data_IF_832009723831
#
_entry.id   IF_832009723831
#
_cell.length_a   1.000
_cell.length_b   1.000
_cell.length_c   1.000
_cell.angle_alpha   90.00
_cell.angle_beta   90.00
_cell.angle_gamma   90.00
#
_symmetry.space_group_name_H-M   'P 1'
#
loop_
_entity.id
_entity.type
_entity.pdbx_description
1 polymer ?
#
# COMPACT_ATOMS: atom_id res chain seq x y z
N UNK A 1 28.46 16.76 -3.64
CA UNK A 1 28.04 16.54 -4.80
C UNK A 1 29.04 16.34 -5.43
N UNK A 2 28.53 15.43 -6.78
CA UNK A 2 29.25 15.08 -7.60
C UNK A 2 31.25 14.28 -7.36
N UNK A 3 31.02 14.30 -6.02
CA UNK A 3 32.94 13.97 -5.27
C UNK A 3 33.01 15.25 -4.74
N UNK A 4 32.31 16.51 -4.97
CA UNK A 4 33.02 17.85 -4.51
C UNK A 4 32.60 18.06 -2.91
N UNK A 5 33.21 18.07 -1.80
CA UNK A 5 33.19 19.10 -0.66
C UNK A 5 32.49 20.03 -0.32
N UNK A 6 31.32 20.35 0.24
CA UNK A 6 30.70 21.92 0.44
C UNK A 6 30.74 21.96 1.69
N UNK A 7 31.11 23.06 2.79
CA UNK A 7 31.51 23.49 3.76
C UNK A 7 30.24 24.19 4.11
N UNK A 8 29.27 24.40 4.97
CA UNK A 8 28.26 25.00 5.27
C UNK A 8 27.82 24.86 7.12
N UNK A 9 27.35 25.43 7.50
CA UNK A 9 27.03 25.85 8.90
C UNK A 9 25.36 24.56 9.03
N UNK A 10 24.82 24.57 7.96
CA UNK A 10 23.54 23.89 8.19
C UNK A 10 23.16 23.15 6.90
N UNK A 11 22.59 22.18 7.39
CA UNK A 11 21.85 21.19 6.21
C UNK A 11 20.89 21.10 6.78
N UNK A 12 19.91 20.82 5.41
CA UNK A 12 18.42 20.41 5.47
C UNK A 12 18.39 18.90 5.07
N UNK A 13 17.97 17.94 5.62
CA UNK A 13 17.69 16.36 5.04
C UNK A 13 16.10 16.70 4.64
N UNK A 14 16.10 16.23 3.38
CA UNK A 14 14.93 16.49 3.20
C UNK A 14 14.49 15.26 1.59
N UNK A 15 14.91 14.02 1.56
CA UNK A 15 15.24 12.79 1.25
C UNK A 15 14.00 12.39 0.85
N UNK A 16 12.59 12.09 1.85
CA UNK A 16 12.09 11.36 1.24
C UNK A 16 11.58 10.65 1.98
N UNK A 17 10.67 9.14 1.48
CA UNK A 17 11.01 7.95 1.98
C UNK A 17 10.08 7.08 0.49
N UNK A 18 10.49 5.99 -0.07
CA UNK A 18 10.27 4.80 -0.83
C UNK A 18 8.93 4.36 -0.08
N UNK A 19 8.40 3.61 -1.10
CA UNK A 19 6.86 2.72 -0.93
C UNK A 19 7.49 1.72 -0.16
N UNK A 20 6.71 0.54 0.60
CA UNK A 20 6.98 -0.88 0.72
C UNK A 20 6.43 -1.37 -0.22
N UNK A 21 6.80 -2.76 -1.08
CA UNK A 21 6.36 -3.68 -2.07
C UNK A 21 6.34 -4.90 -1.51
N UNK A 22 4.96 -5.70 -1.95
CA UNK A 22 4.64 -6.84 -1.47
C UNK A 22 5.76 -8.09 -2.36
N UNK A 23 6.61 -7.67 -3.21
CA UNK A 23 7.81 -8.03 -3.64
C UNK A 23 7.27 -8.97 -4.87
N UNK A 24 6.42 -8.82 -5.24
CA UNK A 24 5.64 -9.55 -6.28
C UNK A 24 6.19 -8.98 -7.89
N UNK A 25 6.82 -10.30 -8.50
CA UNK A 25 7.12 -9.51 -10.18
C UNK A 25 5.92 -9.17 -10.60
N UNK A 26 5.01 -9.55 -10.53
CA UNK A 26 3.73 -8.99 -10.83
C UNK A 26 2.86 -7.46 -10.82
N UNK A 27 3.58 -7.35 -9.64
CA UNK A 27 3.41 -5.92 -8.77
C UNK A 27 4.19 -4.92 -9.49
N UNK A 28 5.30 -5.16 -10.00
CA UNK A 28 6.53 -4.47 -10.42
C UNK A 28 5.80 -3.90 -12.26
N UNK A 29 5.46 -5.15 -12.74
CA UNK A 29 5.01 -5.41 -13.65
C UNK A 29 3.49 -4.51 -14.49
N UNK A 30 3.22 -4.45 -13.14
CA UNK A 30 1.58 -3.74 -13.35
C UNK A 30 1.15 -2.46 -12.74
N UNK A 31 2.43 -2.20 -11.96
CA UNK A 31 3.16 -0.61 -11.78
C UNK A 31 2.12 0.60 -12.61
N UNK A 32 1.27 1.51 -12.34
CA UNK A 32 0.87 2.53 -12.96
C UNK A 32 -0.42 1.64 -14.10
N UNK A 33 -0.41 0.09 -14.13
CA UNK A 33 -1.63 -0.28 -14.84
C UNK A 33 -2.50 -0.56 -14.11
N UNK A 34 -2.72 -0.52 -13.03
CA UNK A 34 -3.75 -1.24 -12.18
C UNK A 34 -3.07 -1.24 -10.50
N UNK A 35 -1.66 -1.13 -10.35
CA UNK A 35 -0.86 -1.29 -9.16
C UNK A 35 -0.50 -0.17 -9.13
N UNK A 36 -0.43 0.75 -7.63
CA UNK A 36 -0.76 2.01 -7.24
C UNK A 36 -0.36 2.04 -5.42
N UNK A 37 0.57 3.00 -5.14
CA UNK A 37 0.90 2.85 -3.97
C UNK A 37 0.15 4.62 -3.24
N UNK A 38 -0.71 4.71 -4.07
CA UNK A 38 -1.30 6.10 -3.70
C UNK A 38 -2.58 6.61 -4.04
N UNK A 39 -3.37 6.19 -3.10
CA UNK A 39 -4.96 6.37 -3.20
C UNK A 39 -5.30 7.59 -3.62
N UNK A 40 -5.07 8.49 -3.14
CA UNK A 40 -5.54 9.99 -3.40
C UNK A 40 -5.24 10.62 -4.64
N UNK A 41 -3.68 9.83 -5.31
CA UNK A 41 -3.03 10.02 -6.35
C UNK A 41 -3.85 9.60 -7.15
N UNK A 42 -4.19 8.28 -7.67
CA UNK A 42 -4.61 7.52 -8.53
C UNK A 42 -6.32 7.52 -7.71
N UNK A 43 -6.77 7.09 -7.11
CA UNK A 43 -7.67 6.36 -6.61
C UNK A 43 -8.89 7.18 -7.75
N UNK A 44 -9.27 8.31 -7.91
CA UNK A 44 -9.83 9.08 -8.87
C UNK A 44 -9.75 8.70 -10.64
N UNK A 45 -8.42 8.22 -11.29
CA UNK A 45 -8.41 7.52 -12.64
C UNK A 45 -9.89 7.10 -13.16
N UNK A 46 -10.44 7.01 -14.22
CA UNK A 46 -11.43 6.58 -14.70
C UNK A 46 -11.16 5.29 -15.06
N UNK A 47 -10.47 4.30 -14.89
CA UNK A 47 -10.03 3.17 -14.66
C UNK A 47 -10.90 2.49 -13.52
N UNK A 48 -10.89 2.90 -12.29
CA UNK A 48 -11.06 2.55 -11.00
C UNK A 48 -12.13 2.97 -10.80
N UNK A 49 -13.52 3.54 -11.57
CA UNK A 49 -14.85 4.23 -10.76
C UNK A 49 -15.93 3.20 -11.32
N UNK A 50 -16.11 2.91 -10.42
CA UNK A 50 -17.50 1.69 -10.38
C UNK A 50 -17.04 0.75 -10.26
N UNK A 51 -15.49 0.18 -10.37
CA UNK A 51 -14.73 -1.16 -9.92
C UNK A 51 -14.76 -1.48 -8.40
N UNK A 52 -14.70 -3.14 -8.49
CA UNK A 52 -14.35 -3.45 -7.21
C UNK A 52 -12.45 -2.88 -7.40
N UNK A 53 -11.90 -2.38 -5.97
CA UNK A 53 -10.75 -2.12 -5.73
C UNK A 53 -10.33 -3.25 -4.69
N UNK A 54 -8.93 -3.37 -4.23
CA UNK A 54 -8.32 -4.02 -3.17
C UNK A 54 -7.08 -2.71 -2.57
N UNK A 55 -7.32 -2.99 -1.63
CA UNK A 55 -5.99 -1.94 -0.39
C UNK A 55 -5.41 -3.13 0.14
N UNK A 56 -4.21 -3.17 0.31
CA UNK A 56 -3.48 -4.06 0.88
C UNK A 56 -3.07 -3.22 2.12
N UNK A 57 -3.05 -3.83 3.57
CA UNK A 57 -2.48 -2.94 4.88
C UNK A 57 -3.74 -3.67 6.08
N UNK A 58 -3.45 -2.39 6.84
CA UNK A 58 -4.30 -2.78 7.82
C UNK A 58 -3.72 -1.38 9.06
N UNK A 59 -2.76 -0.74 8.67
CA UNK A 59 -2.62 0.72 9.64
C UNK A 59 -3.06 1.92 9.44
N UNK A 60 -3.20 3.03 9.48
CA UNK A 60 -4.19 4.66 9.67
C UNK A 60 -4.02 4.25 7.94
N UNK A 61 -2.65 4.53 7.65
CA UNK A 61 -2.80 4.26 5.88
C UNK A 61 -3.43 3.64 5.11
N UNK A 62 -3.87 2.59 5.41
CA UNK A 62 -4.66 1.88 4.57
C UNK A 62 -6.07 2.05 4.99
N UNK A 63 -6.19 2.31 6.31
CA UNK A 63 -7.82 2.63 6.61
C UNK A 63 -8.46 3.80 5.95
N UNK A 64 -7.26 5.04 5.63
CA UNK A 64 -7.34 6.35 5.24
C UNK A 64 -7.62 6.24 3.69
N UNK A 65 -6.90 5.16 3.06
CA UNK A 65 -6.77 5.07 1.70
C UNK A 65 -7.94 3.93 1.21
N UNK A 66 -8.59 3.12 1.57
CA UNK A 66 -9.38 2.43 1.66
C UNK A 66 -10.80 3.50 1.94
N UNK A 67 -11.20 4.41 2.95
CA UNK A 67 -12.07 4.89 3.33
C UNK A 67 -12.29 5.57 1.94
N UNK A 68 -11.25 6.64 1.53
CA UNK A 68 -11.01 7.85 0.31
C UNK A 68 -11.45 7.03 -0.75
N UNK A 69 -10.96 5.80 -1.28
CA UNK A 69 -11.21 4.91 -2.81
C UNK A 69 -12.81 4.10 -2.37
N UNK A 70 -13.57 4.68 -1.51
CA UNK A 70 -14.91 4.34 -1.69
C UNK A 70 -15.80 5.29 -2.38
N UNK A 71 -15.35 6.19 -2.46
CA UNK A 71 -15.90 7.57 -3.17
C UNK A 71 -16.18 7.21 -4.36
N UNK A 72 -15.35 6.62 -5.04
CA UNK A 72 -15.05 5.73 -6.87
C UNK A 72 -15.57 4.49 -6.64
N UNK A 73 -15.15 3.58 -6.06
CA UNK A 73 -15.18 2.23 -6.64
C UNK A 73 -16.71 1.35 -5.87
N UNK A 74 -17.01 0.53 -6.31
CA UNK A 74 -18.37 -0.26 -6.38
C UNK A 74 -18.60 -0.84 -4.86
N UNK A 75 -17.04 -1.74 -4.48
CA UNK A 75 -16.57 -2.08 -3.34
C UNK A 75 -15.14 -2.24 -3.02
N UNK A 76 -14.57 -1.76 -2.01
CA UNK A 76 -13.50 -1.97 -1.41
C UNK A 76 -12.90 -3.55 -0.75
N UNK A 77 -11.98 -3.75 -1.37
CA UNK A 77 -11.55 -5.25 -0.12
C UNK A 77 -10.04 -4.79 0.62
N UNK A 78 -10.62 -4.90 1.75
CA UNK A 78 -9.20 -4.26 2.88
C UNK A 78 -7.97 -5.71 3.19
N UNK A 79 -7.76 -6.21 2.37
CA UNK A 79 -6.34 -7.48 2.53
C UNK A 79 -5.71 -7.39 3.94
N UNK A 80 -6.03 -7.79 5.33
CA UNK A 80 -4.66 -7.49 6.01
C UNK A 80 -4.69 -9.16 6.29
N UNK A 81 -2.92 -9.32 6.70
CA UNK A 81 -2.57 -10.52 7.24
C UNK A 81 -2.70 -10.99 8.46
N UNK A 82 -3.73 -10.47 9.42
CA UNK A 82 -4.36 -10.87 10.77
C UNK A 82 -5.94 -10.72 10.91
N UNK A 83 -6.15 -10.69 11.83
CA UNK A 83 -7.59 -10.46 12.17
C UNK A 83 -7.99 -9.38 12.64
N UNK A 84 -7.79 -8.55 12.91
CA UNK A 84 -7.86 -7.47 13.58
C UNK A 84 -7.11 -6.19 12.69
N UNK A 85 -7.60 -5.27 12.31
CA UNK A 85 -6.41 -3.93 12.31
C UNK A 85 -5.60 -3.24 13.26
N UNK A 86 -4.70 -2.99 12.74
CA UNK A 86 -3.39 -2.19 13.98
C UNK A 86 -3.17 -0.46 13.71
N UNK A 87 -4.65 0.05 13.10
CA UNK A 87 -5.12 1.08 13.06
C UNK A 87 -5.51 2.01 14.59
N UNK A 88 -5.43 3.14 14.46
CA UNK A 88 -5.91 3.84 15.33
C UNK A 88 -7.46 3.20 15.48
N UNK A 89 -8.10 3.17 16.97
CA UNK A 89 -9.18 2.91 17.25
C UNK A 89 -10.66 3.25 16.46
N UNK A 90 -10.54 4.73 15.94
CA UNK A 90 -11.26 5.78 15.16
C UNK A 90 -11.02 5.59 13.70
N UNK A 91 -9.72 5.02 13.24
CA UNK A 91 -9.60 4.54 12.09
C UNK A 91 -10.36 3.35 11.86
N UNK A 92 -10.35 2.16 12.86
CA UNK A 92 -10.74 0.91 12.48
C UNK A 92 -12.12 1.25 12.27
N UNK A 93 -12.93 1.30 13.91
CA UNK A 93 -14.28 1.88 13.84
C UNK A 93 -15.18 2.69 12.59
N UNK A 94 -14.34 3.69 11.87
CA UNK A 94 -14.72 4.18 10.23
C UNK A 94 -14.75 3.11 9.17
N UNK A 95 -13.61 2.45 9.34
CA UNK A 95 -13.41 1.23 7.79
C UNK A 95 -14.67 -0.09 8.35
N UNK A 96 -14.37 -0.24 9.58
CA UNK A 96 -15.31 -1.53 10.11
C UNK A 96 -16.91 -1.12 9.88
N UNK A 97 -17.17 0.16 10.02
CA UNK A 97 -18.83 0.74 9.64
C UNK A 97 -19.32 0.76 8.54
N UNK A 98 -18.11 1.29 7.51
CA UNK A 98 -18.56 1.65 5.91
C UNK A 98 -19.04 0.18 5.65
N UNK A 99 -20.15 0.40 4.81
CA UNK A 99 -20.71 -0.90 3.99
C UNK A 99 -20.06 -0.92 2.67
N UNK A 100 -19.49 -0.38 2.07
CA UNK A 100 -18.36 -0.01 1.30
C UNK A 100 -17.30 -0.98 1.09
N UNK A 101 -17.18 -1.21 2.75
CA UNK A 101 -15.29 -1.86 2.56
C UNK A 101 -16.13 -3.05 3.18
N UNK A 102 -15.02 -3.98 2.51
CA UNK A 102 -15.32 -5.62 3.19
C UNK A 102 -13.79 -5.91 3.37
N UNK A 103 -13.59 -6.29 4.90
CA UNK A 103 -11.95 -6.93 5.25
C UNK A 103 -12.08 -7.93 5.00
N UNK A 104 -10.77 -8.62 4.56
CA UNK A 104 -10.18 -10.24 4.40
C UNK A 104 -9.49 -10.08 5.29
N UNK A 105 -9.42 -11.03 6.60
CA UNK A 105 -8.70 -11.05 7.23
C UNK A 105 -7.79 -12.27 6.67
N UNK A 106 -6.59 -12.44 7.66
CA UNK A 106 -5.73 -13.47 7.33
C UNK A 106 -5.12 -13.51 6.32
N UNK A 107 -5.11 -12.88 5.32
CA UNK A 107 -5.05 -13.08 4.35
C UNK A 107 -3.53 -12.41 3.58
N UNK A 108 -2.90 -12.86 2.30
CA UNK A 108 -1.85 -12.17 1.60
C UNK A 108 -2.34 -12.30 0.20
N UNK A 109 -1.91 -11.00 -0.68
CA UNK A 109 -2.06 -11.21 -1.72
C UNK A 109 -0.57 -12.26 -2.50
N UNK A 110 -0.47 -12.68 -3.48
CA UNK A 110 0.16 -13.50 -3.80
C UNK A 110 0.60 -13.58 -5.29
N UNK A 111 0.23 -12.86 -5.89
CA UNK A 111 0.00 -12.72 -7.62
C UNK A 111 -1.21 -11.32 -7.91
N UNK A 112 -0.44 -11.21 -8.86
CA UNK A 112 -1.50 -9.78 -9.21
C UNK A 112 -2.07 -10.22 -10.98
N UNK A 113 -2.95 -10.50 -11.76
CA UNK A 113 -3.10 -11.04 -12.37
C UNK A 113 -3.16 -10.36 -13.76
N UNK A 114 -3.06 -10.73 -14.92
CA UNK A 114 -3.49 -10.29 -16.04
C UNK A 114 -2.06 -9.10 -16.62
N UNK A 115 -0.92 -9.68 -16.46
CA UNK A 115 0.28 -8.82 -16.98
C UNK A 115 0.28 -8.83 -18.22
N UNK A 116 -0.21 -10.37 -19.00
CA UNK A 116 -0.45 -10.07 -20.44
C UNK A 116 -1.37 -9.50 -21.16
N UNK A 117 -2.30 -8.88 -20.40
CA UNK A 117 -2.95 -7.66 -21.02
C UNK A 117 -2.71 -6.51 -20.56
N UNK A 118 -1.38 -6.36 -19.72
CA UNK A 118 -0.91 -5.36 -19.27
C UNK A 118 -2.20 -3.97 -18.67
N UNK A 119 -2.61 -4.82 -17.72
CA UNK A 119 -3.86 -4.31 -16.83
C UNK A 119 -4.32 -5.28 -15.81
N UNK A 120 -4.53 -4.88 -14.20
CA UNK A 120 -5.25 -5.35 -12.72
C UNK A 120 -6.50 -6.25 -13.47
N UNK A 121 -6.84 -7.32 -13.54
CA UNK A 121 -7.98 -7.76 -13.29
C UNK A 121 -8.38 -8.71 -12.39
N UNK A 122 -7.71 -9.13 -11.74
CA UNK A 122 -7.91 -9.91 -10.36
C UNK A 122 -6.50 -9.69 -9.63
N UNK A 123 -6.38 -10.49 -8.56
CA UNK A 123 -5.16 -10.74 -7.21
C UNK A 123 -5.33 -12.10 -6.87
N UNK A 124 -4.33 -13.27 -6.76
CA UNK A 124 -4.53 -14.06 -6.03
C UNK A 124 -4.12 -13.44 -4.49
N UNK A 125 -5.22 -14.68 -3.48
CA UNK A 125 -5.23 -14.50 -1.98
C UNK A 125 -4.51 -15.97 -1.74
N UNK A 126 -3.87 -15.67 -0.36
CA UNK A 126 -3.55 -16.71 0.50
C UNK A 126 -4.03 -16.54 1.65
N UNK A 127 -4.69 -17.51 1.89
CA UNK A 127 -5.51 -17.58 3.63
C UNK A 127 -4.04 -17.90 4.61
N UNK A 128 -3.61 -17.13 5.60
CA UNK A 128 -2.44 -17.51 5.91
C UNK A 128 -2.80 -18.35 7.67
N UNK A 129 -3.79 -18.99 7.94
CA UNK A 129 -4.28 -19.81 8.32
C UNK A 129 -4.74 -21.29 8.15
N UNK A 130 -5.13 -20.65 7.14
CA UNK A 130 -5.68 -22.27 6.58
C UNK A 130 -4.91 -22.59 5.22
N UNK A 131 -4.19 -21.56 4.83
CA UNK A 131 -3.74 -22.44 3.55
C UNK A 131 -4.07 -21.98 2.25
N UNK A 132 -5.65 -21.81 2.16
CA UNK A 132 -6.21 -21.43 0.99
C UNK A 132 -6.30 -20.62 0.21
N UNK A 133 -5.86 -21.02 -1.08
CA UNK A 133 -5.69 -19.85 -1.99
C UNK A 133 -7.17 -19.73 -2.50
N UNK A 134 -6.82 -18.27 -3.36
CA UNK A 134 -8.41 -17.94 -3.74
C UNK A 134 -8.09 -16.42 -4.64
N UNK A 135 -8.88 -16.37 -6.27
CA UNK A 135 -8.85 -15.26 -6.55
C UNK A 135 -9.90 -14.17 -6.26
N UNK A 136 -9.51 -12.81 -6.37
CA UNK A 136 -10.45 -11.79 -5.90
C UNK A 136 -10.57 -11.03 -7.37
N UNK A 137 -11.13 -10.78 -8.23
CA UNK A 137 -12.02 -9.87 -9.08
C UNK A 137 -11.46 -8.30 -8.56
N UNK A 138 -10.55 -7.63 -9.32
CA UNK A 138 -10.95 -6.24 -8.59
C UNK A 138 -9.87 -5.43 -10.14
N UNK A 139 -10.06 -4.35 -10.53
CA UNK A 139 -9.41 -3.58 -11.46
C UNK A 139 -8.45 -2.60 -11.15
N UNK A 140 -8.28 -2.68 -9.85
CA UNK A 140 -6.76 -2.29 -8.81
C UNK A 140 -6.76 -2.19 -7.31
N UNK A 141 -5.34 -2.42 -7.70
CA UNK A 141 -4.54 -2.97 -6.26
C UNK A 141 -3.71 -1.81 -5.89
N UNK A 142 -4.13 -1.32 -4.45
CA UNK A 142 -3.96 -0.43 -3.65
C UNK A 142 -2.57 -0.68 -2.20
N UNK A 143 -1.28 -0.74 -3.01
CA UNK A 143 -0.27 -1.01 -1.74
C UNK A 143 -0.11 -0.15 -0.54
N UNK A 144 -0.88 -0.31 0.92
CA UNK A 144 -0.44 0.79 1.95
C UNK A 144 0.10 -0.27 3.28
N UNK A 145 1.41 -0.63 3.14
CA UNK A 145 2.03 -1.20 3.79
C UNK A 145 3.38 -0.61 4.60
N UNK A 146 3.49 0.62 4.34
CA UNK A 146 4.43 1.63 5.24
C UNK A 146 5.26 1.78 3.97
N UNK A 147 6.24 2.93 4.66
CA UNK A 147 7.51 3.31 3.99
C UNK A 147 8.51 3.09 4.30
N UNK A 148 9.67 3.12 3.79
CA UNK A 148 11.10 3.28 4.15
C UNK A 148 12.12 4.33 4.15
N UNK A 149 12.08 5.04 4.91
CA UNK A 149 12.71 6.61 4.36
C UNK A 149 14.11 6.82 4.27
N UNK A 150 13.88 7.53 2.97
CA UNK A 150 15.40 7.27 2.48
C UNK A 150 16.68 7.97 3.17
N UNK A 151 17.10 7.37 3.83
CA UNK A 151 17.82 8.10 5.28
C UNK A 151 19.49 7.13 5.22
N UNK A 152 19.23 6.18 4.57
CA UNK A 152 20.81 5.20 4.57
C UNK A 152 21.43 5.59 4.73
N UNK A 153 22.05 6.78 3.53
CA UNK A 153 22.75 7.76 3.53
C UNK A 153 23.64 8.39 4.45
N UNK A 154 22.84 8.33 5.59
CA UNK A 154 23.17 8.81 6.88
C UNK A 154 23.43 8.22 7.86
N UNK A 155 23.20 7.09 7.90
CA UNK A 155 23.28 5.71 9.02
C UNK A 155 24.75 5.88 9.67
N UNK A 156 24.99 5.73 10.83
CA UNK A 156 25.90 6.67 12.11
C UNK A 156 26.26 7.76 11.96
N UNK A 157 25.93 8.64 11.19
CA UNK A 157 25.95 9.92 11.27
C UNK A 157 24.96 10.72 12.23
N UNK A 158 23.70 10.52 12.24
CA UNK A 158 22.52 11.38 12.67
C UNK A 158 21.53 9.88 13.89
N UNK A 159 21.25 10.58 14.58
CA UNK A 159 20.34 9.42 15.77
C UNK A 159 19.38 8.62 14.40
N UNK A 160 18.98 7.58 14.65
CA UNK A 160 17.96 6.91 13.61
C UNK A 160 16.91 5.77 15.00
N UNK A 161 15.43 5.74 14.74
CA UNK A 161 15.17 4.66 15.34
C UNK A 161 15.05 3.56 14.38
N UNK A 162 14.90 2.43 14.59
CA UNK A 162 14.54 1.20 14.30
C UNK A 162 14.49 0.70 12.62
N UNK A 163 13.30 1.72 12.35
CA UNK A 163 12.96 1.66 10.82
C UNK A 163 13.34 3.12 10.17
N UNK A 164 14.87 3.64 10.51
CA UNK A 164 15.01 4.59 10.00
C UNK A 164 14.95 5.90 9.54
N UNK A 165 13.99 6.16 10.31
CA UNK A 165 13.55 7.39 10.81
C UNK A 165 14.93 8.44 11.38
N UNK A 166 14.54 9.38 11.20
CA UNK A 166 15.51 10.72 12.01
C UNK A 166 14.50 11.06 13.24
N UNK A 167 15.65 10.78 13.89
CA UNK A 167 14.94 11.24 15.65
C UNK A 167 14.82 12.84 15.70
#
# INVERSE_FOLDING_TARGET
VDGEKIETKTVIIATGASHRHLGLKSEDELEKKGVTYCATCDGALPMFRNQPLVVVGGGDSACEEATYLTRFASVVYLIHRRDSLRASKIMADRVLANPKIKPIWDSTVTDVLDVAQNKVTAVRLKNLKTGAESELPCAGLFIAIGHVPNTEVFRGQIDMDEDGYVK
#
